data_IF_966867287228
#
_entry.id   IF_966867287228
#
_cell.length_a   1.000
_cell.length_b   1.000
_cell.length_c   1.000
_cell.angle_alpha   90.00
_cell.angle_beta   90.00
_cell.angle_gamma   90.00
#
_symmetry.space_group_name_H-M   'P 1'
#
loop_
_entity.id
_entity.type
_entity.pdbx_description
1 polymer ?
#
# COMPACT_ATOMS: atom_id res chain seq x y z
N UNK A 1 30.18 28.39 29.33
CA UNK A 1 30.74 28.12 28.39
C UNK A 1 30.10 26.84 27.78
N UNK A 2 28.96 26.99 27.13
CA UNK A 2 28.19 25.80 26.77
C UNK A 2 28.23 25.12 25.60
N UNK A 3 28.92 24.15 25.01
CA UNK A 3 29.49 23.47 24.06
C UNK A 3 28.62 22.56 23.63
N UNK A 4 27.79 23.35 22.60
CA UNK A 4 26.69 22.47 21.59
C UNK A 4 27.31 21.40 21.28
N UNK A 5 26.86 20.06 21.12
CA UNK A 5 27.52 18.65 20.57
C UNK A 5 27.58 19.48 18.63
N UNK A 6 28.53 19.60 18.22
CA UNK A 6 28.71 19.18 16.69
C UNK A 6 28.00 17.86 16.60
N UNK A 7 27.16 18.19 15.74
CA UNK A 7 26.39 16.74 15.06
C UNK A 7 27.36 16.33 13.95
N UNK A 8 27.70 15.11 14.16
CA UNK A 8 29.14 14.79 13.35
C UNK A 8 28.16 14.30 11.33
N UNK A 9 28.57 14.89 10.45
CA UNK A 9 27.22 14.81 9.33
C UNK A 9 28.23 14.05 8.62
N UNK A 10 29.45 13.70 8.86
CA UNK A 10 30.08 12.67 7.73
C UNK A 10 29.84 11.62 8.44
N UNK A 11 29.39 11.03 9.28
CA UNK A 11 29.01 9.77 9.26
C UNK A 11 27.90 8.98 8.26
N UNK A 12 27.11 10.30 7.56
CA UNK A 12 26.27 9.75 6.31
C UNK A 12 26.76 9.61 5.05
N UNK A 13 28.11 10.15 5.03
CA UNK A 13 28.46 9.88 3.51
C UNK A 13 29.55 8.66 3.21
N UNK A 14 28.87 7.82 4.24
CA UNK A 14 30.00 6.05 3.88
C UNK A 14 28.79 5.90 2.45
N UNK A 15 29.03 4.89 1.16
CA UNK A 15 29.01 4.44 -0.51
C UNK A 15 27.99 3.69 0.00
N UNK A 16 28.03 2.88 0.95
CA UNK A 16 26.84 1.80 1.54
C UNK A 16 25.15 2.70 2.65
N UNK A 17 25.56 3.73 2.44
CA UNK A 17 24.39 4.81 2.56
C UNK A 17 23.32 4.66 1.31
N UNK A 18 24.04 5.45 0.33
CA UNK A 18 22.91 5.76 -0.92
C UNK A 18 22.27 4.68 -1.65
N UNK A 19 22.65 3.20 -1.60
CA UNK A 19 21.07 2.42 -2.21
C UNK A 19 19.72 2.90 -1.03
N UNK A 20 20.36 2.77 0.41
CA UNK A 20 19.26 2.60 1.08
C UNK A 20 18.53 3.96 1.48
N UNK A 21 19.38 4.74 0.78
CA UNK A 21 18.66 6.42 0.73
C UNK A 21 17.57 6.73 -0.34
N UNK A 22 18.27 5.82 -1.28
CA UNK A 22 17.27 5.91 -2.64
C UNK A 22 15.89 5.30 -2.06
N UNK A 23 16.20 3.93 -1.79
CA UNK A 23 15.08 2.93 -1.40
C UNK A 23 14.19 3.33 -0.86
N UNK A 24 14.85 4.31 0.18
CA UNK A 24 13.71 5.01 1.34
C UNK A 24 12.85 5.88 0.48
N UNK A 25 14.04 7.12 -0.28
CA UNK A 25 13.37 8.03 -1.18
C UNK A 25 12.42 7.14 -1.77
N UNK A 26 12.25 6.58 -2.98
CA UNK A 26 11.06 6.09 -4.12
C UNK A 26 10.42 5.04 -3.06
N UNK A 27 10.31 5.01 -1.55
CA UNK A 27 9.29 4.45 -0.60
C UNK A 27 8.25 5.88 -0.57
N UNK A 28 8.78 6.72 0.05
CA UNK A 28 8.27 7.89 0.55
C UNK A 28 7.47 8.16 -0.85
N UNK A 29 8.02 8.81 -2.22
CA UNK A 29 7.12 8.65 -3.03
C UNK A 29 5.62 7.37 -3.79
N UNK A 30 6.46 6.30 -3.19
CA UNK A 30 5.00 5.07 -2.99
C UNK A 30 3.84 5.33 -2.02
N UNK A 31 4.04 5.55 -1.15
CA UNK A 31 3.17 5.73 0.32
C UNK A 31 2.82 7.16 -0.26
N UNK A 32 3.53 8.50 -0.46
CA UNK A 32 2.47 9.45 -1.04
C UNK A 32 1.39 8.80 -2.09
N UNK A 33 1.79 8.51 -3.56
CA UNK A 33 1.13 7.86 -3.96
C UNK A 33 0.18 7.01 -3.44
N UNK A 34 0.21 6.32 -2.57
CA UNK A 34 -1.20 5.62 -1.71
C UNK A 34 -1.62 6.24 -0.99
N UNK A 35 -1.47 7.62 -0.09
CA UNK A 35 -2.52 8.47 0.25
C UNK A 35 -3.51 8.78 -0.90
N UNK A 36 -2.50 9.35 -2.07
CA UNK A 36 -3.98 10.04 -3.23
C UNK A 36 -5.10 8.72 -3.09
N UNK A 37 -4.08 7.69 -3.65
CA UNK A 37 -5.45 6.51 -4.09
C UNK A 37 -5.90 6.43 -2.86
N UNK A 38 -5.84 5.78 -1.70
CA UNK A 38 -6.86 5.82 -0.81
C UNK A 38 -7.73 6.98 -0.40
N UNK A 39 -7.07 8.22 -0.91
CA UNK A 39 -7.89 9.41 -0.78
C UNK A 39 -9.21 9.16 -2.05
N UNK A 40 -8.73 8.72 -3.34
CA UNK A 40 -9.75 8.77 -4.18
C UNK A 40 -11.00 7.60 -3.70
N UNK A 41 -10.21 6.49 -3.10
CA UNK A 41 -11.16 5.32 -2.94
C UNK A 41 -12.65 5.77 -2.00
N UNK A 42 -11.75 6.66 -0.84
CA UNK A 42 -12.93 6.98 0.06
C UNK A 42 -13.97 8.15 -0.73
N UNK A 43 -13.19 9.08 -1.50
CA UNK A 43 -14.37 10.16 -1.85
C UNK A 43 -15.23 9.70 -2.68
N UNK A 44 -14.37 8.37 -3.91
CA UNK A 44 -16.06 7.71 -4.70
C UNK A 44 -16.77 6.21 -3.89
N UNK A 45 -16.32 6.60 -2.29
CA UNK A 45 -17.02 5.39 -1.60
C UNK A 45 -17.37 3.96 -2.31
N UNK A 46 -15.58 3.40 -2.45
CA UNK A 46 -14.90 2.50 -2.92
C UNK A 46 -14.77 1.55 -1.98
N UNK A 47 -14.34 1.84 -0.84
CA UNK A 47 -14.28 0.99 -0.17
C UNK A 47 -14.72 -0.22 0.71
N UNK A 48 -15.88 -0.73 0.28
CA UNK A 48 -16.73 -1.80 0.48
C UNK A 48 -16.92 -2.53 -0.61
N UNK A 49 -16.89 -2.32 -1.80
CA UNK A 49 -16.89 -2.86 -3.23
C UNK A 49 -16.60 -4.39 -2.95
N UNK A 50 -15.84 -4.84 -2.54
CA UNK A 50 -15.03 -6.20 -2.67
C UNK A 50 -15.01 -7.10 -1.82
N UNK A 51 -16.56 -7.70 -1.35
CA UNK A 51 -17.02 -8.03 -0.28
C UNK A 51 -16.62 -9.85 -0.07
N UNK A 52 -15.82 -10.10 -1.02
CA UNK A 52 -15.14 -11.04 -0.97
C UNK A 52 -12.98 -11.23 -0.33
N UNK A 53 -12.63 -11.57 0.35
CA UNK A 53 -11.54 -11.84 1.21
C UNK A 53 -10.71 -12.95 0.10
N UNK A 54 -10.31 -12.82 -1.07
CA UNK A 54 -9.40 -13.34 -1.51
C UNK A 54 -7.82 -13.03 -1.82
N UNK A 55 -6.90 -13.21 -0.90
CA UNK A 55 -5.75 -12.89 -0.47
C UNK A 55 -4.87 -13.28 -1.63
N UNK A 56 -4.68 -14.14 -2.19
CA UNK A 56 -3.81 -14.82 -3.71
C UNK A 56 -4.55 -14.90 -4.52
N UNK A 57 -6.24 -14.69 -4.82
CA UNK A 57 -6.38 -14.42 -5.92
C UNK A 57 -7.19 -13.36 -6.31
N UNK A 58 -7.24 -12.34 -5.20
CA UNK A 58 -7.70 -10.90 -5.35
C UNK A 58 -6.32 -10.38 -6.55
N UNK A 59 -5.75 -10.78 -6.59
CA UNK A 59 -4.60 -9.66 -7.85
C UNK A 59 -5.20 -9.78 -9.23
N UNK A 60 -5.92 -10.67 -9.16
CA UNK A 60 -7.16 -10.71 -11.11
C UNK A 60 -8.21 -10.28 -10.67
N UNK A 61 -9.04 -8.76 -11.14
CA UNK A 61 -10.04 -8.27 -11.14
C UNK A 61 -10.97 -9.74 -11.85
N UNK A 62 -12.30 -9.31 -12.16
CA UNK A 62 -13.02 -10.51 -12.40
C UNK A 62 -12.67 -10.05 -13.67
N UNK A 63 -12.78 -11.06 -14.80
CA UNK A 63 -12.49 -11.27 -16.16
C UNK A 63 -13.43 -11.71 -17.10
N UNK A 64 -14.73 -11.97 -16.62
CA UNK A 64 -15.62 -12.55 -17.64
C UNK A 64 -17.06 -11.80 -16.96
N UNK A 65 -17.64 -11.23 -18.11
CA UNK A 65 -19.07 -10.64 -17.76
C UNK A 65 -19.79 -11.52 -16.55
N UNK A 66 -19.71 -12.53 -16.64
CA UNK A 66 -20.02 -13.97 -15.79
C UNK A 66 -19.99 -13.22 -14.53
N UNK A 67 -18.83 -13.50 -14.53
CA UNK A 67 -17.99 -13.52 -12.85
C UNK A 67 -18.22 -11.84 -12.22
N UNK A 68 -18.28 -10.66 -13.28
CA UNK A 68 -18.79 -9.24 -12.77
C UNK A 68 -20.26 -9.59 -12.23
N UNK A 69 -21.24 -9.91 -12.60
CA UNK A 69 -22.55 -10.58 -12.45
C UNK A 69 -22.50 -10.66 -11.20
N UNK A 70 -21.53 -12.11 -10.93
CA UNK A 70 -21.74 -12.74 -9.67
C UNK A 70 -21.26 -12.18 -8.32
N UNK A 71 -19.82 -11.27 -8.44
CA UNK A 71 -19.33 -10.21 -7.61
C UNK A 71 -20.14 -9.03 -7.32
N UNK A 72 -21.04 -8.70 -8.18
CA UNK A 72 -22.01 -7.55 -8.04
C UNK A 72 -23.11 -8.37 -7.31
N UNK A 73 -23.88 -9.14 -7.43
CA UNK A 73 -24.57 -10.02 -6.60
C UNK A 73 -24.39 -10.24 -4.95
N UNK A 74 -22.77 -10.17 -5.16
CA UNK A 74 -22.07 -10.62 -3.58
C UNK A 74 -22.83 -9.15 -2.93
N UNK A 75 -22.35 -8.19 -3.94
CA UNK A 75 -22.21 -6.53 -3.26
C UNK A 75 -23.30 -6.33 -3.12
N UNK A 76 -24.44 -6.63 -3.43
CA UNK A 76 -25.72 -6.48 -3.48
C UNK A 76 -26.69 -6.68 -2.02
N UNK A 77 -25.68 -7.42 -1.67
CA UNK A 77 -26.39 -8.33 -0.63
C UNK A 77 -25.55 -7.30 0.96
N UNK A 78 -24.52 -6.28 0.45
CA UNK A 78 -23.96 -6.17 1.91
C UNK A 78 -24.80 -5.18 2.56
N UNK A 79 -24.92 -4.84 3.56
CA UNK A 79 -25.01 -3.57 3.90
C UNK A 79 -24.65 -2.26 2.83
N UNK A 80 -23.17 -1.81 2.80
CA UNK A 80 -23.00 -0.56 1.70
C UNK A 80 -24.17 -0.45 0.95
N UNK A 81 -24.45 -1.64 -0.11
CA UNK A 81 -25.56 -1.58 -1.09
C UNK A 81 -26.35 -1.49 -0.77
N UNK A 82 -27.34 -1.61 -0.08
CA UNK A 82 -28.34 -1.59 0.74
C UNK A 82 -28.74 -0.15 1.47
N UNK A 83 -27.98 0.19 2.21
CA UNK A 83 -28.07 1.75 3.10
C UNK A 83 -27.56 2.76 2.15
N UNK A 84 -26.74 2.62 1.10
CA UNK A 84 -25.73 3.88 0.23
C UNK A 84 -26.15 3.59 -1.32
N UNK A 85 -26.18 2.51 -2.06
CA UNK A 85 -26.04 2.46 -2.98
C UNK A 85 -27.05 1.56 -4.08
N UNK A 86 -28.48 1.65 -2.97
CA UNK A 86 -29.16 0.91 -3.85
C UNK A 86 -29.85 0.54 -5.10
N UNK A 87 -29.46 2.13 -5.87
CA UNK A 87 -29.81 2.05 -7.29
C UNK A 87 -28.42 1.97 -8.23
N UNK A 88 -27.90 1.20 -7.70
CA UNK A 88 -26.23 1.22 -8.03
C UNK A 88 -26.27 0.67 -9.73
N UNK A 89 -26.05 0.85 -10.54
CA UNK A 89 -26.11 -0.63 -11.40
C UNK A 89 -24.79 -1.26 -11.97
N UNK A 90 -24.33 -2.51 -12.72
CA UNK A 90 -23.37 -3.11 -13.03
C UNK A 90 -22.02 -2.08 -13.36
N UNK A 91 -22.48 -0.98 -14.00
CA UNK A 91 -21.40 -0.01 -14.61
C UNK A 91 -21.04 0.39 -13.50
N UNK A 92 -22.07 1.38 -12.04
CA UNK A 92 -21.25 2.34 -11.15
C UNK A 92 -20.18 1.41 -10.07
N UNK A 93 -21.19 -0.30 -10.26
CA UNK A 93 -20.33 -1.34 -9.64
C UNK A 93 -18.61 -1.57 -10.35
N UNK A 94 -18.29 -1.83 -11.48
CA UNK A 94 -17.29 -1.63 -11.54
C UNK A 94 -16.22 -0.59 -11.74
N UNK A 95 -16.71 0.42 -11.60
CA UNK A 95 -16.37 1.93 -11.10
C UNK A 95 -15.67 1.64 -9.58
N UNK A 96 -16.73 1.66 -8.98
CA UNK A 96 -15.91 2.23 -7.07
C UNK A 96 -14.95 0.43 -6.90
N UNK A 97 -15.77 -0.81 -7.51
CA UNK A 97 -14.65 -1.80 -7.16
C UNK A 97 -13.41 -1.49 -8.04
N UNK A 98 -12.83 -0.43 -9.21
CA UNK A 98 -12.05 -0.26 -9.63
C UNK A 98 -10.98 0.10 -8.64
N UNK A 99 -11.52 1.40 -8.25
CA UNK A 99 -10.26 2.21 -7.40
C UNK A 99 -9.95 1.15 -6.05
N UNK A 100 -11.20 0.61 -5.27
CA UNK A 100 -10.96 -0.23 -4.45
C UNK A 100 -9.58 -1.84 -4.74
N UNK A 101 -10.06 -2.47 -5.43
CA UNK A 101 -8.96 -3.34 -6.39
C UNK A 101 -7.60 -2.35 -6.61
N UNK A 102 -7.27 -1.66 -7.24
CA UNK A 102 -6.05 -0.62 -7.12
C UNK A 102 -5.57 -0.10 -5.89
N UNK A 103 -6.45 -0.06 -4.87
CA UNK A 103 -5.62 0.76 -3.79
C UNK A 103 -4.94 -0.86 -2.67
N UNK A 104 -5.60 -1.62 -2.91
CA UNK A 104 -5.17 -3.58 -2.66
C UNK A 104 -4.05 -3.75 -3.29
N UNK A 105 -3.99 -3.59 -4.33
CA UNK A 105 -2.98 -3.96 -5.32
C UNK A 105 -1.45 -3.26 -5.06
N UNK A 106 -1.76 -1.81 -4.92
CA UNK A 106 -0.66 -0.55 -4.83
C UNK A 106 -0.67 -1.20 -3.54
N UNK A 107 -1.48 -1.42 -2.32
CA UNK A 107 -0.49 -2.00 -0.73
C UNK A 107 -0.03 -2.79 -0.70
N UNK A 108 0.02 -4.00 -1.39
CA UNK A 108 -0.04 -5.56 -1.67
C UNK A 108 1.94 -5.09 -2.10
N UNK A 109 1.95 -4.17 -3.47
CA UNK A 109 2.91 -3.57 -4.07
C UNK A 109 4.37 -2.89 -3.09
N UNK A 110 3.48 -1.86 -2.40
CA UNK A 110 4.38 -1.18 -1.05
C UNK A 110 4.75 -2.48 0.21
N UNK A 111 3.96 -3.39 0.20
CA UNK A 111 5.05 -4.39 1.45
C UNK A 111 5.80 -5.40 0.68
N UNK A 112 5.60 -5.89 -1.08
CA UNK A 112 7.09 -6.34 -1.65
C UNK A 112 7.96 -5.10 -1.83
N UNK A 113 7.46 -4.14 -2.20
CA UNK A 113 9.08 -2.74 -2.62
C UNK A 113 9.60 -2.26 -1.30
N UNK A 114 8.87 -2.61 0.14
CA UNK A 114 9.42 -2.38 1.58
C UNK A 114 10.19 -3.35 2.20
N UNK A 115 9.32 -4.64 2.16
CA UNK A 115 10.07 -6.12 2.34
C UNK A 115 11.02 -6.92 1.69
N UNK A 116 11.15 -6.75 1.07
CA UNK A 116 12.02 -7.83 -0.59
C UNK A 116 13.47 -6.78 -0.17
N UNK A 117 13.49 -5.64 -0.81
CA UNK A 117 14.74 -4.60 -0.54
C UNK A 117 15.31 -4.47 0.97
N UNK A 118 14.77 -4.65 1.84
CA UNK A 118 14.72 -5.01 3.66
C UNK A 118 15.79 -5.53 4.13
N UNK A 119 15.11 -6.88 3.35
CA UNK A 119 15.82 -8.52 3.54
C UNK A 119 17.09 -9.03 3.02
N UNK A 120 17.16 -8.01 1.45
CA UNK A 120 18.23 -7.70 0.83
C UNK A 120 19.32 -6.88 1.54
N UNK A 121 19.29 -6.10 2.30
CA UNK A 121 20.30 -4.99 2.53
C UNK A 121 20.22 -5.57 4.35
N UNK A 122 19.50 -6.32 4.67
CA UNK A 122 19.34 -7.12 5.70
C UNK A 122 21.33 -7.92 6.23
N UNK A 123 20.37 -8.90 5.15
CA UNK A 123 21.20 -10.08 4.84
C UNK A 123 22.49 -9.61 4.38
N UNK A 124 22.84 -8.53 3.81
CA UNK A 124 24.09 -8.28 3.09
C UNK A 124 24.85 -7.24 3.95
N UNK A 125 24.17 -7.17 5.65
CA UNK A 125 25.04 -6.11 6.47
C UNK A 125 24.88 -4.83 6.19
N UNK A 126 24.11 -4.45 5.43
CA UNK A 126 24.44 -2.77 4.73
C UNK A 126 23.55 -2.12 5.91
N UNK A 127 22.82 -2.26 6.50
CA UNK A 127 21.63 -1.48 7.36
C UNK A 127 22.44 -1.30 7.85
N UNK A 128 22.61 0.19 8.66
CA UNK A 128 23.62 0.51 9.90
C UNK A 128 22.57 0.42 11.39
N UNK A 129 22.94 0.10 12.13
CA UNK A 129 22.32 0.01 13.30
C UNK A 129 21.79 1.28 14.03
N UNK A 130 22.09 2.03 13.64
CA UNK A 130 20.87 3.41 14.01
C UNK A 130 19.83 3.59 13.68
N UNK A 131 19.44 2.68 12.57
CA UNK A 131 18.41 2.96 11.74
C UNK A 131 17.61 1.52 11.75
N UNK A 132 18.28 0.48 12.15
CA UNK A 132 17.72 -1.13 12.35
C UNK A 132 16.29 -0.99 13.12
N UNK A 133 16.34 -0.43 13.99
CA UNK A 133 15.08 -0.61 15.24
C UNK A 133 13.93 0.63 14.15
N UNK A 134 14.26 1.26 14.07
CA UNK A 134 13.31 2.08 13.16
C UNK A 134 12.68 1.15 11.67
N UNK A 135 13.64 0.50 10.96
CA UNK A 135 13.12 -0.13 9.42
C UNK A 135 12.29 -1.39 9.99
N UNK A 136 12.75 -2.13 11.05
CA UNK A 136 12.16 -2.95 11.76
C UNK A 136 10.08 -2.77 12.41
N UNK A 137 10.38 -1.15 13.15
CA UNK A 137 8.97 -0.79 13.34
C UNK A 137 8.14 -0.47 12.19
N UNK A 138 8.53 0.00 11.32
CA UNK A 138 8.17 0.21 9.96
C UNK A 138 7.34 -0.61 9.78
N UNK A 139 8.25 -2.03 9.13
CA UNK A 139 7.65 -3.30 8.69
C UNK A 139 6.32 -4.11 9.92
N UNK A 140 6.29 -3.76 11.06
CA UNK A 140 5.70 -4.15 11.66
C UNK A 140 4.60 -3.32 11.90
N UNK A 141 4.40 -2.27 11.97
CA UNK A 141 3.24 -0.79 11.47
C UNK A 141 2.54 -0.84 10.30
N UNK A 142 3.16 -1.29 9.06
CA UNK A 142 2.64 -1.60 7.74
C UNK A 142 2.25 -2.41 7.88
#
# INVERSE_FOLDING_TARGET
>A
MSSTPKVDTSSFAHPTCMPIAIWLGIMAVLVAMMVVIGGVTRLTGSGLSMVEWRPLMGFLPPLSEAEWRRVFGLYQSSPEYLEINLDMDLSGFKTIFFWEYVHRVWGRLLGLAFGLPLLFFWVRGMIPSAIKPVLFSLLILG
#
